data_IF_068030608040
#
_entry.id   IF_068030608040
#
_cell.length_a   1.000
_cell.length_b   1.000
_cell.length_c   1.000
_cell.angle_alpha   90.00
_cell.angle_beta   90.00
_cell.angle_gamma   90.00
#
_symmetry.space_group_name_H-M   'P 1'
#
loop_
_entity.id
_entity.type
_entity.pdbx_description
1 polymer ?
#
# COMPACT_ATOMS: atom_id res chain seq x y z
N UNK A 1 0.10 -13.05 -12.40
CA UNK A 1 -1.54 -12.73 -12.87
C UNK A 1 -0.68 -11.42 -12.62
N UNK A 2 -1.21 -10.23 -12.98
CA UNK A 2 -1.21 -8.81 -12.26
C UNK A 2 -2.02 -8.19 -11.13
N UNK A 3 -0.97 -7.37 -10.60
CA UNK A 3 -1.74 -7.38 -9.27
C UNK A 3 -3.28 -6.41 -9.25
N UNK A 4 -3.46 -5.98 -10.58
CA UNK A 4 -4.89 -5.48 -10.71
C UNK A 4 -5.77 -6.76 -10.26
N UNK A 5 -5.43 -7.73 -11.32
CA UNK A 5 -6.47 -8.98 -11.18
C UNK A 5 -6.28 -9.50 -9.75
N UNK A 6 -5.15 -9.70 -9.30
CA UNK A 6 -5.31 -10.04 -7.69
C UNK A 6 -6.27 -8.99 -6.46
N UNK A 7 -6.35 -8.04 -6.74
CA UNK A 7 -7.30 -7.27 -5.75
C UNK A 7 -8.30 -7.67 -6.14
N UNK A 8 -8.90 -7.65 -7.75
CA UNK A 8 -10.26 -8.08 -7.97
C UNK A 8 -10.23 -9.41 -7.40
N UNK A 9 -9.55 -10.28 -7.23
CA UNK A 9 -9.78 -11.76 -6.96
C UNK A 9 -10.12 -11.67 -5.08
N UNK A 10 -9.25 -11.02 -4.42
CA UNK A 10 -9.47 -10.41 -2.83
C UNK A 10 -10.91 -9.93 -2.67
N UNK A 11 -11.39 -8.76 -3.75
CA UNK A 11 -12.23 -8.03 -3.23
C UNK A 11 -13.75 -8.69 -3.85
N UNK A 12 -13.51 -9.89 -4.27
CA UNK A 12 -14.97 -10.51 -4.55
C UNK A 12 -14.99 -11.91 -3.61
N UNK A 13 -13.70 -11.70 -2.93
CA UNK A 13 -13.96 -12.44 -1.39
C UNK A 13 -14.41 -11.73 -0.34
N UNK A 14 -13.98 -10.74 -0.06
CA UNK A 14 -14.64 -9.47 0.91
C UNK A 14 -15.96 -9.95 0.92
N UNK A 15 -16.76 -9.31 1.93
CA UNK A 15 -18.27 -9.63 2.35
C UNK A 15 -18.13 -8.19 2.60
N UNK A 16 -19.89 -7.75 2.29
CA UNK A 16 -20.13 -6.17 2.69
C UNK A 16 -19.84 -6.34 3.98
N UNK A 17 -20.34 -7.02 4.95
CA UNK A 17 -19.83 -6.62 6.22
C UNK A 17 -18.27 -6.48 6.64
N UNK A 18 -17.83 -7.59 5.97
CA UNK A 18 -16.42 -7.21 6.53
C UNK A 18 -15.90 -5.76 5.77
N UNK A 19 -15.95 -5.63 4.73
CA UNK A 19 -15.98 -4.43 4.05
C UNK A 19 -16.55 -2.93 4.77
N UNK A 20 -17.14 -3.11 5.19
CA UNK A 20 -17.84 -1.85 6.12
C UNK A 20 -17.18 -2.37 7.51
N UNK A 21 -16.66 -3.29 8.18
CA UNK A 21 -15.98 -3.06 9.22
C UNK A 21 -14.41 -2.49 9.12
N UNK A 22 -14.01 -3.04 7.69
CA UNK A 22 -13.09 -2.30 7.21
C UNK A 22 -12.65 -0.80 7.21
N UNK A 23 -13.97 -0.10 7.21
CA UNK A 23 -14.04 1.22 6.60
C UNK A 23 -14.54 2.06 7.82
N UNK A 24 -15.41 1.08 8.75
CA UNK A 24 -15.87 2.01 10.38
C UNK A 24 -14.29 2.22 11.09
N UNK A 25 -14.60 3.29 11.86
CA UNK A 25 -13.59 4.14 12.39
C UNK A 25 -14.24 4.20 13.70
N UNK A 26 -13.55 3.53 14.97
CA UNK A 26 -14.03 3.83 16.12
C UNK A 26 -13.53 5.52 17.07
N UNK A 27 -14.25 6.31 17.59
CA UNK A 27 -14.23 7.09 17.95
C UNK A 27 -14.49 7.47 19.12
N UNK A 28 -13.72 8.38 19.72
CA UNK A 28 -14.04 8.71 21.36
C UNK A 28 -14.23 9.69 21.37
N UNK A 29 -15.64 10.58 21.64
CA UNK A 29 -15.90 11.73 21.44
C UNK A 29 -15.83 12.91 22.48
N UNK A 30 -15.08 12.09 24.07
CA UNK A 30 -14.90 12.32 25.32
C UNK A 30 -14.34 13.94 25.65
N UNK A 31 -13.55 13.87 24.51
CA UNK A 31 -12.94 15.19 24.67
C UNK A 31 -12.90 16.49 23.47
N UNK A 32 -14.24 15.93 22.99
CA UNK A 32 -14.82 17.10 21.71
C UNK A 32 -16.17 17.56 22.12
N UNK A 33 -15.85 19.16 21.79
CA UNK A 33 -16.95 19.84 21.94
C UNK A 33 -18.25 19.34 20.33
N UNK A 34 -19.13 18.93 21.08
CA UNK A 34 -20.54 17.76 20.29
C UNK A 34 -21.20 19.11 19.60
N UNK A 35 -21.21 20.06 18.22
CA UNK A 35 -21.80 20.46 17.55
C UNK A 35 -22.37 20.01 16.58
N UNK A 36 -24.20 20.30 16.50
CA UNK A 36 -24.99 19.44 15.70
C UNK A 36 -25.45 20.84 14.67
N UNK A 37 -25.41 20.59 13.67
CA UNK A 37 -26.29 21.82 12.19
C UNK A 37 -27.52 21.38 11.90
N UNK A 38 -28.63 21.91 13.03
CA UNK A 38 -29.57 21.28 11.86
C UNK A 38 -30.41 22.42 10.79
N UNK A 39 -30.51 21.64 9.56
CA UNK A 39 -31.25 22.06 8.50
C UNK A 39 -33.12 21.55 8.76
N UNK A 40 -33.71 22.92 8.76
CA UNK A 40 -35.50 22.66 8.35
C UNK A 40 -35.31 22.60 7.01
N UNK A 41 -36.16 21.43 6.52
CA UNK A 41 -36.13 21.72 5.37
C UNK A 41 -38.03 20.93 5.12
N UNK A 42 -38.48 21.88 3.76
CA UNK A 42 -40.15 21.70 3.39
C UNK A 42 -39.84 21.71 1.99
N UNK A 43 -40.54 20.72 1.36
CA UNK A 43 -40.57 20.64 -0.14
C UNK A 43 -39.36 21.21 -0.98
N UNK A 44 -38.26 20.48 -0.19
CA UNK A 44 -37.04 20.43 -0.99
C UNK A 44 -35.98 21.97 -1.10
N UNK A 45 -37.03 22.50 -0.10
CA UNK A 45 -36.39 24.34 0.43
C UNK A 45 -36.20 24.00 1.51
N UNK A 46 -35.42 25.27 1.77
CA UNK A 46 -34.49 25.72 3.21
C UNK A 46 -35.89 26.42 3.92
N UNK A 47 -36.27 26.67 4.85
CA UNK A 47 -37.63 27.06 5.73
C UNK A 47 -37.12 28.28 6.14
N UNK A 48 -35.78 27.55 7.05
CA UNK A 48 -35.39 28.60 8.07
C UNK A 48 -33.83 28.56 8.25
N UNK A 49 -33.36 30.03 8.67
CA UNK A 49 -31.74 29.71 8.86
C UNK A 49 -31.18 28.21 9.84
N UNK A 50 -30.77 27.85 9.05
CA UNK A 50 -29.84 26.29 10.03
C UNK A 50 -29.52 27.29 11.22
N UNK A 51 -29.64 26.08 12.25
CA UNK A 51 -29.65 26.02 14.08
C UNK A 51 -28.53 25.53 14.33
N UNK A 52 -27.19 25.48 15.00
CA UNK A 52 -25.79 25.30 15.00
C UNK A 52 -26.37 25.10 16.96
N UNK A 53 -26.22 24.03 17.46
CA UNK A 53 -26.50 23.82 19.07
C UNK A 53 -25.41 23.20 19.34
N UNK A 54 -24.90 23.04 20.58
CA UNK A 54 -24.30 21.79 21.64
C UNK A 54 -25.03 21.11 22.26
N UNK A 55 -24.54 19.80 21.20
CA UNK A 55 -25.15 18.34 22.25
C UNK A 55 -24.32 16.99 22.43
N UNK A 56 -24.97 16.23 22.85
CA UNK A 56 -23.84 15.11 22.74
C UNK A 56 -24.15 14.10 21.61
N UNK A 57 -23.07 12.92 21.80
CA UNK A 57 -23.36 12.10 20.51
C UNK A 57 -23.93 10.92 20.40
N UNK A 58 -24.03 10.53 22.13
CA UNK A 58 -25.25 9.25 22.60
C UNK A 58 -26.44 9.55 21.73
N UNK A 59 -26.92 11.19 21.70
CA UNK A 59 -28.11 11.56 21.38
C UNK A 59 -28.14 11.01 19.55
N UNK A 60 -26.98 11.03 18.78
CA UNK A 60 -27.20 10.96 17.52
C UNK A 60 -26.88 9.73 16.87
N UNK A 61 -27.49 9.02 16.17
CA UNK A 61 -26.86 8.17 15.16
C UNK A 61 -26.27 8.08 14.38
N UNK A 62 -24.62 8.38 14.57
CA UNK A 62 -23.80 8.32 13.75
C UNK A 62 -22.86 7.31 13.36
N UNK A 63 -22.21 7.72 12.25
CA UNK A 63 -21.63 6.48 10.91
C UNK A 63 -20.39 7.07 11.11
N UNK A 64 -19.03 6.71 11.92
CA UNK A 64 -17.39 7.04 11.71
C UNK A 64 -16.89 6.09 10.61
N UNK A 65 -16.41 7.03 9.92
CA UNK A 65 -15.87 6.00 8.69
C UNK A 65 -14.70 6.90 8.30
N UNK A 66 -13.22 5.89 7.65
CA UNK A 66 -11.85 6.46 7.36
C UNK A 66 -12.40 7.43 6.09
N UNK A 67 -11.52 8.63 5.85
CA UNK A 67 -11.91 9.31 4.29
C UNK A 67 -12.06 8.09 3.31
N UNK A 68 -12.75 8.60 2.03
CA UNK A 68 -13.36 7.70 1.28
C UNK A 68 -12.67 7.77 -0.09
N UNK A 69 -12.24 9.72 -0.14
CA UNK A 69 -11.46 9.98 -1.44
C UNK A 69 -9.93 10.08 -1.07
N UNK A 70 -9.76 10.07 -2.34
CA UNK A 70 -8.68 9.96 -2.52
C UNK A 70 -7.73 11.54 -3.52
N UNK A 71 -6.46 11.99 -3.99
CA UNK A 71 -5.46 12.59 -4.26
C UNK A 71 -6.49 13.14 -5.92
N UNK A 72 -6.73 14.54 -5.89
CA UNK A 72 -7.53 15.44 -6.87
C UNK A 72 -8.57 15.74 -6.80
N UNK A 73 -9.00 15.10 -5.83
CA UNK A 73 -10.73 15.07 -5.38
C UNK A 73 -11.23 15.88 -3.92
N UNK A 74 -9.70 15.97 -3.21
CA UNK A 74 -10.36 16.54 -1.69
C UNK A 74 -10.56 15.20 -0.86
N UNK A 75 -10.30 15.70 0.76
CA UNK A 75 -10.86 14.48 1.54
C UNK A 75 -12.35 14.65 1.90
N UNK A 76 -12.83 13.49 2.02
CA UNK A 76 -14.32 13.29 1.82
C UNK A 76 -14.55 12.44 2.51
N UNK A 77 -15.75 12.39 3.57
CA UNK A 77 -15.91 10.89 4.35
C UNK A 77 -17.50 10.44 3.33
N UNK A 78 -17.59 8.96 3.71
CA UNK A 78 -19.22 8.56 3.79
C UNK A 78 -20.10 9.06 4.27
N UNK A 79 -20.43 9.34 5.63
CA UNK A 79 -21.33 10.25 6.38
C UNK A 79 -20.98 11.84 6.50
N UNK A 80 -20.88 13.00 6.45
CA UNK A 80 -20.60 13.99 7.01
C UNK A 80 -20.45 14.52 8.53
N UNK A 81 -19.49 13.41 8.99
CA UNK A 81 -18.74 13.72 10.74
C UNK A 81 -17.72 13.86 10.60
N UNK A 82 -17.04 15.26 10.98
CA UNK A 82 -16.02 15.71 10.87
C UNK A 82 -15.55 16.42 11.97
N UNK A 83 -14.32 15.98 12.32
CA UNK A 83 -13.55 15.47 13.60
C UNK A 83 -12.58 16.90 13.28
N UNK A 84 -12.20 17.53 14.34
CA UNK A 84 -11.15 18.62 14.24
C UNK A 84 -10.61 18.66 15.64
N UNK A 85 -9.41 19.36 15.29
CA UNK A 85 -8.68 19.40 16.77
C UNK A 85 -7.54 20.40 16.41
N UNK A 86 -8.19 20.73 18.10
CA UNK A 86 -7.00 22.49 18.39
C UNK A 86 -7.63 23.27 17.25
N UNK A 87 -8.85 23.66 17.06
CA UNK A 87 -9.30 24.36 15.35
C UNK A 87 -9.39 25.43 15.96
N UNK A 88 -9.33 26.48 15.46
CA UNK A 88 -9.41 28.03 15.45
C UNK A 88 -10.15 28.71 15.10
N UNK A 89 -10.66 28.32 13.13
CA UNK A 89 -11.31 28.93 12.17
C UNK A 89 -12.21 27.83 12.11
N UNK A 90 -13.00 27.36 12.77
CA UNK A 90 -14.48 26.95 12.54
C UNK A 90 -15.39 27.53 11.36
N UNK A 91 -15.31 28.68 10.74
CA UNK A 91 -15.75 29.44 10.17
C UNK A 91 -15.37 28.58 8.59
N UNK A 92 -13.87 28.41 8.42
CA UNK A 92 -13.30 28.26 7.28
C UNK A 92 -13.44 26.59 7.39
N UNK A 93 -13.66 25.93 7.72
CA UNK A 93 -13.61 24.37 8.39
C UNK A 93 -15.29 24.23 7.48
N UNK A 94 -16.12 24.76 8.17
CA UNK A 94 -17.29 24.61 7.64
C UNK A 94 -17.44 24.74 6.10
N UNK A 95 -17.32 25.70 5.60
CA UNK A 95 -17.32 25.67 4.43
C UNK A 95 -16.56 24.56 3.38
N UNK A 96 -15.28 24.03 4.02
CA UNK A 96 -14.88 22.96 3.34
C UNK A 96 -15.47 21.45 3.55
N UNK A 97 -16.74 21.58 4.41
CA UNK A 97 -17.96 20.38 4.29
C UNK A 97 -18.40 20.28 2.85
N UNK A 98 -18.77 21.08 2.23
CA UNK A 98 -19.94 21.05 0.92
C UNK A 98 -18.60 20.39 0.28
N UNK A 99 -17.73 19.50 -0.22
CA UNK A 99 -17.33 17.97 -1.03
C UNK A 99 -17.88 16.76 -0.15
N UNK A 100 -18.21 16.57 0.57
CA UNK A 100 -18.85 15.27 1.55
C UNK A 100 -20.11 15.53 1.09
N UNK A 101 -21.07 16.26 0.75
CA UNK A 101 -22.17 16.51 0.60
C UNK A 101 -21.89 16.33 -1.22
N UNK A 102 -20.87 17.23 -1.89
CA UNK A 102 -21.45 16.71 -3.33
C UNK A 102 -20.93 15.52 -3.62
N UNK A 103 -19.87 14.88 -3.58
CA UNK A 103 -19.19 13.98 -3.48
C UNK A 103 -19.30 12.13 -3.10
N UNK A 104 -20.40 12.28 -1.53
CA UNK A 104 -20.60 11.16 -1.46
C UNK A 104 -22.43 11.14 -0.94
N UNK A 105 -22.65 12.25 -0.22
CA UNK A 105 -24.21 12.46 0.18
C UNK A 105 -25.26 12.03 -1.16
N UNK A 106 -24.83 13.26 -1.90
CA UNK A 106 -25.25 13.61 -3.30
C UNK A 106 -25.10 12.53 -4.17
N UNK A 107 -24.17 11.45 -4.42
CA UNK A 107 -24.04 10.59 -5.02
C UNK A 107 -24.36 8.90 -4.74
N UNK A 108 -24.72 9.04 -3.40
CA UNK A 108 -24.93 7.87 -2.78
C UNK A 108 -26.08 7.68 -2.60
N UNK A 109 -26.90 8.99 -1.98
CA UNK A 109 -28.61 8.58 -1.95
C UNK A 109 -29.62 8.25 -2.56
N UNK A 110 -30.37 8.02 -2.85
CA UNK A 110 -31.37 7.84 -3.58
C UNK A 110 -31.60 9.06 -4.15
N UNK A 111 -32.81 9.14 -4.97
CA UNK A 111 -32.78 10.66 -6.09
C UNK A 111 -33.84 11.38 -5.02
N UNK A 112 -34.87 10.89 -4.16
CA UNK A 112 -35.67 11.98 -2.72
C UNK A 112 -34.85 12.40 -2.10
N UNK A 113 -33.79 11.25 -1.61
CA UNK A 113 -32.91 11.96 -0.58
C UNK A 113 -31.75 12.77 -0.91
N UNK A 114 -31.31 12.69 -2.34
CA UNK A 114 -30.65 13.66 -2.84
C UNK A 114 -31.34 15.10 -3.10
N UNK A 115 -32.66 15.38 -3.17
CA UNK A 115 -33.44 16.32 -3.51
C UNK A 115 -33.90 16.83 -1.88
N UNK A 116 -33.82 16.27 -0.95
CA UNK A 116 -33.45 16.64 0.37
C UNK A 116 -32.44 17.35 0.67
N UNK A 117 -31.45 16.56 0.41
CA UNK A 117 -30.06 16.91 0.99
C UNK A 117 -29.34 18.06 0.13
N UNK A 118 -29.90 18.52 -0.92
CA UNK A 118 -28.93 19.59 -2.06
C UNK A 118 -29.19 20.80 -2.15
N UNK A 119 -30.79 21.37 -0.57
CA UNK A 119 -30.82 23.14 -0.25
C UNK A 119 -29.89 22.92 0.93
N UNK A 120 -28.87 21.40 1.52
CA UNK A 120 -27.68 21.69 2.62
C UNK A 120 -26.58 22.12 1.61
N UNK A 121 -26.11 21.24 0.70
CA UNK A 121 -24.95 21.72 -0.31
C UNK A 121 -24.87 22.79 -0.21
N UNK A 122 -26.05 23.45 -0.92
CA UNK A 122 -26.17 24.79 -2.21
C UNK A 122 -25.92 25.67 -0.01
N UNK A 123 -26.23 25.61 0.51
CA UNK A 123 -26.30 26.40 1.67
C UNK A 123 -24.96 26.83 2.01
N UNK A 124 -24.21 25.06 2.28
CA UNK A 124 -22.75 25.62 2.76
C UNK A 124 -21.76 26.33 1.05
N UNK A 125 -21.82 25.29 0.39
CA UNK A 125 -21.20 26.05 -0.88
C UNK A 125 -21.25 27.32 -1.20
N UNK A 126 -22.51 28.03 -0.64
CA UNK A 126 -22.44 29.51 -1.53
C UNK A 126 -22.56 30.59 0.44
N UNK A 127 -21.62 29.46 1.24
CA UNK A 127 -21.52 30.33 2.68
C UNK A 127 -20.74 31.59 2.91
N UNK A 128 -20.87 32.52 2.71
CA UNK A 128 -20.33 33.97 2.72
C UNK A 128 -19.93 34.62 4.33
N UNK A 129 -20.92 34.71 4.51
CA UNK A 129 -21.65 35.67 5.63
C UNK A 129 -21.56 34.45 7.11
N UNK A 130 -21.00 35.47 7.94
CA UNK A 130 -21.13 34.35 9.22
C UNK A 130 -21.97 34.11 9.91
N UNK A 131 -23.35 33.50 9.41
CA UNK A 131 -24.72 33.71 9.76
C UNK A 131 -24.70 32.96 11.10
N UNK A 132 -23.93 31.67 11.32
CA UNK A 132 -23.92 30.52 12.32
C UNK A 132 -22.81 31.12 13.26
N UNK A 133 -22.25 31.90 13.42
CA UNK A 133 -21.63 32.73 14.15
C UNK A 133 -20.00 32.29 14.75
N UNK A 134 -19.58 31.51 13.55
CA UNK A 134 -18.64 30.00 13.80
C UNK A 134 -17.30 30.74 14.05
N UNK A 135 -17.29 31.95 13.88
CA UNK A 135 -16.28 32.90 13.91
C UNK A 135 -15.57 33.03 15.78
N UNK A 136 -17.06 32.81 16.50
CA UNK A 136 -17.06 33.08 17.83
C UNK A 136 -16.31 32.13 18.75
N UNK A 137 -16.44 31.00 18.22
CA UNK A 137 -15.64 29.60 18.44
C UNK A 137 -14.03 29.91 19.10
N UNK A 138 -14.04 29.46 19.99
CA UNK A 138 -12.21 29.71 20.60
C UNK A 138 -11.74 28.23 19.99
N UNK A 139 -10.63 28.26 20.09
CA UNK A 139 -9.52 26.87 19.52
C UNK A 139 -10.15 25.84 20.59
N UNK A 140 -10.51 24.67 20.07
CA UNK A 140 -11.01 23.92 20.78
C UNK A 140 -10.68 22.28 20.16
N UNK A 141 -10.92 21.34 20.55
CA UNK A 141 -11.40 19.99 19.98
C UNK A 141 -13.08 19.68 19.25
N UNK A 142 -13.04 19.87 18.28
CA UNK A 142 -14.67 20.03 17.84
C UNK A 142 -15.39 18.45 16.95
N UNK A 143 -16.31 18.04 17.21
CA UNK A 143 -17.21 17.42 16.09
C UNK A 143 -18.02 18.01 15.73
N UNK A 144 -17.92 17.81 14.11
CA UNK A 144 -19.60 18.79 13.72
C UNK A 144 -20.51 17.87 12.68
N UNK A 145 -21.53 17.74 13.40
CA UNK A 145 -22.52 16.71 12.73
C UNK A 145 -23.93 17.44 12.20
N UNK A 146 -24.20 16.85 10.60
CA UNK A 146 -25.08 17.11 10.09
C UNK A 146 -26.78 16.94 10.31
N UNK A 147 -27.72 17.61 10.75
CA UNK A 147 -28.79 16.73 10.48
C UNK A 147 -29.97 17.67 9.96
N UNK A 148 -31.11 16.94 9.31
CA UNK A 148 -32.02 17.53 8.45
C UNK A 148 -33.76 17.26 9.42
N UNK A 149 -34.23 18.50 9.81
CA UNK A 149 -35.17 18.15 10.57
C UNK A 149 -35.24 16.91 11.76
N UNK A 150 -33.78 17.33 12.42
CA UNK A 150 -34.23 17.05 13.34
C UNK A 150 -32.98 15.48 13.63
N UNK A 151 -32.87 15.00 12.32
CA UNK A 151 -32.64 13.70 12.33
C UNK A 151 -31.17 13.87 11.28
N UNK A 152 -30.08 12.57 12.17
CA UNK A 152 -28.73 12.71 11.14
C UNK A 152 -28.94 11.87 9.93
N UNK A 153 -27.68 12.53 8.73
CA UNK A 153 -27.48 11.63 7.69
C UNK A 153 -27.81 10.58 7.20
N UNK A 154 -27.35 9.33 8.75
CA UNK A 154 -27.26 8.17 8.50
C UNK A 154 -28.80 7.62 8.94
N UNK A 155 -29.46 8.10 9.67
CA UNK A 155 -30.66 8.04 10.06
C UNK A 155 -31.59 8.38 9.00
N UNK A 156 -31.58 9.40 8.07
CA UNK A 156 -32.16 10.06 7.00
C UNK A 156 -32.04 8.94 5.64
N UNK A 157 -31.08 8.67 5.44
CA UNK A 157 -30.14 8.49 4.13
C UNK A 157 -29.31 7.04 4.83
N UNK A 158 -29.91 6.30 5.38
CA UNK A 158 -29.24 4.83 5.33
C UNK A 158 -28.38 3.84 4.34
N UNK A 159 -29.14 4.19 2.96
CA UNK A 159 -28.44 3.63 1.83
C UNK A 159 -27.44 4.21 1.06
N UNK A 160 -27.18 5.24 1.85
CA UNK A 160 -25.73 6.08 1.39
C UNK A 160 -24.57 4.84 1.46
N UNK A 161 -24.81 3.95 2.43
CA UNK A 161 -23.23 3.25 3.12
C UNK A 161 -23.78 1.96 2.34
N UNK A 162 -25.20 1.30 1.79
CA UNK A 162 -25.27 0.18 1.08
C UNK A 162 -25.12 0.47 -0.38
N UNK A 163 -25.58 2.12 -1.19
CA UNK A 163 -24.85 2.15 -2.50
C UNK A 163 -23.36 2.47 -2.59
N UNK A 164 -22.74 3.00 -1.19
CA UNK A 164 -21.00 3.18 -1.51
C UNK A 164 -20.88 1.32 -1.78
N UNK A 165 -21.31 0.54 -0.90
CA UNK A 165 -20.79 -0.41 -0.60
C UNK A 165 -20.44 -1.43 -2.21
N UNK A 166 -21.59 -0.95 -2.74
CA UNK A 166 -21.83 -1.77 -4.65
C UNK A 166 -21.28 -0.90 -4.99
N UNK A 167 -20.84 0.69 -5.02
CA UNK A 167 -20.62 0.90 -6.53
C UNK A 167 -19.31 2.22 -5.60
N UNK A 168 -18.41 1.85 -4.82
CA UNK A 168 -16.87 2.74 -3.92
C UNK A 168 -16.26 3.46 -4.72
N UNK A 169 -16.15 3.06 -6.14
CA UNK A 169 -15.12 3.40 -6.96
C UNK A 169 -15.60 4.88 -7.59
N UNK A 170 -15.14 5.69 -7.86
CA UNK A 170 -15.66 7.19 -8.70
C UNK A 170 -14.70 6.87 -10.22
N UNK A 171 -15.22 7.89 -10.58
CA UNK A 171 -14.87 8.20 -12.30
C UNK A 171 -13.41 9.44 -12.36
N UNK A 172 -12.48 8.76 -12.73
CA UNK A 172 -11.25 9.06 -13.02
C UNK A 172 -11.46 10.65 -13.67
N UNK A 173 -10.81 11.70 -12.86
CA UNK A 173 -11.06 12.95 -13.23
C UNK A 173 -10.70 13.27 -14.48
N UNK A 174 -9.68 12.61 -15.21
CA UNK A 174 -9.11 13.21 -16.01
C UNK A 174 -9.11 12.07 -17.20
N UNK A 175 -10.15 11.27 -17.52
CA UNK A 175 -10.89 9.99 -18.79
C UNK A 175 -12.32 10.23 -18.21
N UNK A 176 -12.64 10.36 -19.72
CA UNK A 176 -14.04 10.53 -20.20
C UNK A 176 -14.64 8.91 -19.96
N UNK A 177 -15.56 9.10 -19.11
CA UNK A 177 -16.61 7.75 -19.32
C UNK A 177 -17.06 7.56 -20.66
N UNK A 178 -16.75 6.38 -20.91
CA UNK A 178 -17.14 5.92 -22.66
C UNK A 178 -17.18 4.21 -22.40
N UNK A 179 -18.34 3.69 -23.94
CA UNK A 179 -18.23 2.39 -24.08
C UNK A 179 -16.48 1.39 -24.10
N UNK A 180 -16.43 0.79 -23.64
CA UNK A 180 -14.97 -0.26 -24.10
C UNK A 180 -14.82 -1.56 -23.37
N UNK A 181 -13.99 -2.24 -23.52
CA UNK A 181 -13.57 -3.35 -22.90
C UNK A 181 -13.47 -3.46 -21.91
N UNK A 182 -13.84 -3.68 -20.95
CA UNK A 182 -12.87 -3.92 -19.15
C UNK A 182 -12.47 -4.65 -19.45
N UNK A 183 -10.89 -4.29 -18.78
CA UNK A 183 -9.86 -4.98 -18.16
C UNK A 183 -9.98 -6.29 -17.97
N UNK A 184 -10.94 -6.26 -16.53
CA UNK A 184 -11.05 -7.09 -16.41
C UNK A 184 -11.73 -8.45 -16.64
N UNK A 185 -12.90 -8.30 -16.90
CA UNK A 185 -14.02 -8.98 -17.28
C UNK A 185 -14.14 -9.55 -18.84
N UNK A 186 -13.42 -8.68 -19.68
CA UNK A 186 -13.28 -8.62 -21.18
C UNK A 186 -14.84 -8.53 -21.97
N UNK A 187 -15.57 -7.89 -21.24
CA UNK A 187 -16.76 -7.16 -21.64
C UNK A 187 -17.06 -6.31 -22.04
N UNK A 188 -17.84 -5.82 -23.07
CA UNK A 188 -18.06 -4.51 -23.80
C UNK A 188 -19.31 -3.81 -21.86
N UNK A 189 -18.74 -2.77 -21.75
CA UNK A 189 -19.01 -1.63 -20.34
C UNK A 189 -18.82 -0.28 -21.03
N UNK A 190 -19.49 0.37 -19.93
CA UNK A 190 -19.10 2.08 -19.47
C UNK A 190 -17.86 1.68 -18.23
N UNK A 191 -16.25 2.56 -19.15
CA UNK A 191 -15.70 2.28 -18.57
C UNK A 191 -14.85 3.65 -18.24
N UNK A 192 -14.05 4.23 -17.34
CA UNK A 192 -13.38 5.33 -17.16
C UNK A 192 -12.88 5.44 -15.50
N UNK A 193 -13.78 4.24 -14.86
CA UNK A 193 -14.01 4.28 -13.03
C UNK A 193 -12.06 4.40 -12.45
N UNK A 194 -12.08 4.45 -11.33
CA UNK A 194 -10.94 4.86 -10.61
C UNK A 194 -10.66 3.89 -9.60
N UNK A 195 -9.68 2.60 -8.89
CA UNK A 195 -9.83 1.92 -7.70
C UNK A 195 -8.69 2.24 -7.01
N UNK A 196 -8.46 3.86 -7.30
CA UNK A 196 -7.42 4.84 -6.85
C UNK A 196 -6.06 4.13 -5.66
N UNK A 197 -5.68 3.40 -6.95
CA UNK A 197 -4.25 2.38 -6.79
C UNK A 197 -3.26 3.38 -7.60
N UNK A 198 -2.02 3.80 -6.93
CA UNK A 198 -1.11 4.30 -7.58
C UNK A 198 -0.15 2.91 -7.92
N UNK A 199 0.32 2.60 -9.29
CA UNK A 199 1.56 1.96 -9.33
C UNK A 199 2.88 2.73 -9.11
N UNK A 200 3.70 2.03 -8.27
CA UNK A 200 5.24 2.32 -9.20
C UNK A 200 5.81 1.43 -9.10
N UNK A 201 6.43 0.84 -10.65
CA UNK A 201 7.45 -0.05 -10.78
C UNK A 201 8.81 0.83 -10.53
N UNK A 202 10.00 0.06 -10.16
CA UNK A 202 11.11 0.95 -10.38
C UNK A 202 11.52 1.08 -11.98
N UNK A 203 10.91 0.73 -12.93
CA UNK A 203 10.71 0.87 -14.17
C UNK A 203 10.11 2.34 -14.96
N UNK A 204 10.12 2.86 -13.79
CA UNK A 204 9.04 4.33 -14.05
C UNK A 204 10.44 5.23 -15.02
N UNK A 205 11.59 4.27 -14.74
CA UNK A 205 12.44 5.57 -15.68
C UNK A 205 12.52 4.79 -16.66
N UNK A 206 11.64 4.01 -17.28
CA UNK A 206 11.57 3.28 -18.68
C UNK A 206 10.03 3.73 -19.88
N UNK A 207 10.30 4.49 -20.37
CA UNK A 207 8.81 5.23 -21.22
C UNK A 207 8.02 4.04 -21.81
N UNK A 208 8.62 3.05 -21.90
CA UNK A 208 7.41 1.72 -22.35
C UNK A 208 6.70 1.35 -21.54
N UNK A 209 6.89 1.57 -19.76
CA UNK A 209 6.08 1.42 -18.86
C UNK A 209 4.89 2.02 -18.03
N UNK A 210 5.40 3.82 -18.45
CA UNK A 210 4.05 4.42 -17.87
C UNK A 210 2.73 3.97 -18.65
N UNK A 211 2.65 3.40 -19.54
CA UNK A 211 0.99 3.10 -19.62
C UNK A 211 0.59 1.59 -18.95
N UNK A 212 1.44 0.99 -17.86
CA UNK A 212 1.08 0.25 -16.97
C UNK A 212 0.37 0.75 -15.44
N UNK A 213 0.47 1.96 -15.61
CA UNK A 213 -0.14 3.13 -14.26
C UNK A 213 -1.89 2.90 -14.49
N UNK A 214 -2.41 2.41 -13.37
CA UNK A 214 -3.76 1.81 -13.76
C UNK A 214 -4.47 3.07 -13.67
N UNK A 215 -4.06 3.93 -13.70
CA UNK A 215 -4.78 5.89 -14.38
C UNK A 215 -4.66 5.64 -15.89
N UNK A 216 -4.86 4.43 -16.48
CA UNK A 216 -5.28 4.04 -17.73
C UNK A 216 -5.98 2.83 -18.25
N UNK A 217 -6.01 2.15 -17.46
CA UNK A 217 -6.71 1.17 -17.41
C UNK A 217 -8.14 1.21 -18.12
N UNK A 218 -9.14 0.74 -19.04
CA UNK A 218 -10.80 0.81 -19.28
C UNK A 218 -11.25 -0.06 -18.26
N UNK A 219 -11.58 0.30 -17.07
CA UNK A 219 -12.37 -0.45 -15.94
C UNK A 219 -13.73 0.11 -15.87
N UNK A 220 -14.93 -1.00 -16.19
CA UNK A 220 -15.99 -0.94 -15.77
C UNK A 220 -16.24 -0.31 -13.85
N UNK A 221 -17.02 0.53 -13.30
CA UNK A 221 -17.79 0.41 -12.07
C UNK A 221 -17.51 -0.53 -11.68
N UNK A 222 -17.92 -1.14 -11.50
CA UNK A 222 -18.12 -2.59 -11.07
C UNK A 222 -16.51 -3.52 -10.69
N UNK A 223 -16.20 -3.37 -11.98
CA UNK A 223 -14.58 -4.27 -12.10
C UNK A 223 -13.58 -3.35 -10.73
N UNK A 224 -13.39 -1.65 -10.90
CA UNK A 224 -13.19 -0.35 -9.89
C UNK A 224 -13.33 -0.70 -8.80
N UNK A 225 -14.64 -1.13 -8.53
CA UNK A 225 -15.16 -1.40 -7.03
C UNK A 225 -14.69 -2.21 -6.47
N UNK A 226 -14.91 -3.87 -7.00
CA UNK A 226 -14.85 -4.75 -6.21
C UNK A 226 -12.56 -4.49 -6.05
N UNK A 227 -12.00 -4.02 -7.03
CA UNK A 227 -10.23 -3.89 -6.96
C UNK A 227 -10.31 -3.06 -5.69
N UNK A 228 -11.44 -1.79 -5.56
CA UNK A 228 -11.25 -0.90 -4.39
C UNK A 228 -11.37 -1.73 -2.78
N UNK A 229 -12.54 -2.33 -3.28
CA UNK A 229 -12.84 -3.68 -1.83
C UNK A 229 -11.36 -4.40 -1.42
N UNK A 230 -10.63 -5.11 -2.67
CA UNK A 230 -9.76 -5.65 -2.03
C UNK A 230 -8.50 -4.99 -2.07
N UNK A 231 -8.34 -3.69 -2.04
CA UNK A 231 -7.07 -3.01 -1.76
C UNK A 231 -7.27 -2.38 -0.24
N UNK A 232 -8.57 -2.25 0.09
CA UNK A 232 -8.99 -1.58 1.39
C UNK A 232 -8.81 -3.27 2.31
N UNK A 233 -9.31 -4.15 1.93
CA UNK A 233 -8.81 -5.26 2.68
C UNK A 233 -7.24 -5.61 3.04
N UNK A 234 -6.37 -4.82 1.84
CA UNK A 234 -5.14 -5.64 1.61
C UNK A 234 -4.21 -4.55 2.68
N UNK A 235 -4.57 -3.58 2.67
CA UNK A 235 -4.14 -2.30 3.24
C UNK A 235 -4.49 -2.72 5.11
N UNK A 236 -5.39 -3.38 5.24
CA UNK A 236 -5.99 -3.19 6.99
C UNK A 236 -5.60 -5.00 6.88
N UNK A 237 -5.06 -5.96 6.29
CA UNK A 237 -4.99 -7.19 6.73
C UNK A 237 -3.53 -7.65 6.56
N UNK A 238 -3.06 -7.27 5.49
CA UNK A 238 -2.24 -7.73 4.81
C UNK A 238 -0.87 -6.92 4.38
N UNK A 239 -0.84 -5.85 6.00
CA UNK A 239 0.68 -5.02 5.98
C UNK A 239 1.24 -5.16 7.17
N UNK A 240 2.73 -5.13 6.15
CA UNK A 240 3.51 -5.89 7.55
C UNK A 240 5.17 -4.39 7.57
N UNK A 241 5.74 -5.06 8.43
CA UNK A 241 6.41 -4.17 8.96
C UNK A 241 7.68 -5.00 9.44
N UNK A 242 8.82 -4.39 8.44
CA UNK A 242 10.32 -5.60 8.90
C UNK A 242 11.71 -4.02 8.65
N UNK A 243 12.48 -3.84 10.03
CA UNK A 243 13.45 -3.06 10.10
C UNK A 243 12.83 -1.51 9.63
N UNK A 244 12.24 -1.25 9.56
CA UNK A 244 12.04 -0.01 9.11
C UNK A 244 11.21 0.26 7.87
N UNK A 245 11.00 -0.58 7.14
CA UNK A 245 10.30 -0.74 5.80
C UNK A 245 8.61 -1.27 5.91
N UNK A 246 7.63 -0.92 5.41
CA UNK A 246 6.53 -1.06 5.32
C UNK A 246 6.18 -1.91 4.29
N UNK A 247 5.52 -3.02 3.86
CA UNK A 247 5.32 -3.91 2.86
C UNK A 247 3.85 -4.36 3.08
N UNK A 248 3.34 -5.15 1.75
CA UNK A 248 2.42 -5.73 1.44
C UNK A 248 2.44 -6.93 1.07
N UNK A 249 1.80 -7.94 1.59
CA UNK A 249 2.38 -9.32 1.10
C UNK A 249 0.84 -9.76 0.43
N UNK A 250 0.97 -9.96 -0.59
CA UNK A 250 -0.47 -10.96 -1.56
C UNK A 250 0.25 -12.21 -1.48
N UNK A 251 -0.58 -13.00 -1.36
CA UNK A 251 -0.55 -14.18 -1.86
C UNK A 251 -1.11 -14.60 -3.11
N UNK A 252 -0.45 -15.33 -4.22
CA UNK A 252 -0.94 -15.85 -5.38
C UNK A 252 -0.92 -17.26 -5.84
N UNK A 253 -1.84 -17.27 -6.51
CA UNK A 253 -1.76 -19.03 -6.91
C UNK A 253 -1.57 -19.56 -8.60
N UNK A 254 -1.00 -20.04 -9.08
CA UNK A 254 -0.51 -20.85 -10.88
C UNK A 254 -1.99 -20.85 -10.79
N UNK A 255 -2.69 -21.56 -10.38
CA UNK A 255 -4.29 -21.67 -10.72
C UNK A 255 -4.98 -21.31 -9.74
N UNK A 256 -5.97 -20.22 -10.10
CA UNK A 256 -6.86 -19.60 -9.08
C UNK A 256 -7.82 -20.63 -8.33
N UNK A 257 -7.70 -21.22 -7.37
CA UNK A 257 -9.04 -21.18 -6.73
C UNK A 257 -9.64 -20.74 -5.31
N UNK A 258 -11.07 -20.26 -5.65
CA UNK A 258 -11.41 -19.52 -4.71
C UNK A 258 -11.76 -19.98 -3.63
N UNK A 259 -11.56 -21.27 -3.50
CA UNK A 259 -11.90 -21.82 -1.82
C UNK A 259 -10.97 -21.89 -1.35
N UNK A 260 -9.49 -22.42 -1.90
CA UNK A 260 -8.01 -22.61 -1.56
C UNK A 260 -7.59 -21.11 -1.23
N UNK A 261 -7.45 -20.21 -2.12
CA UNK A 261 -7.39 -18.97 -2.08
C UNK A 261 -8.23 -17.47 -0.83
N UNK A 262 -9.37 -18.15 -0.44
CA UNK A 262 -9.79 -17.56 0.53
C UNK A 262 -9.24 -18.25 2.35
N UNK A 263 -8.90 -19.42 2.15
CA UNK A 263 -8.22 -19.82 3.50
C UNK A 263 -6.53 -19.41 3.24
N UNK A 264 -6.34 -19.38 2.53
CA UNK A 264 -4.79 -18.72 2.42
C UNK A 264 -4.96 -17.53 3.29
N UNK A 265 -5.84 -16.66 2.54
CA UNK A 265 -6.27 -15.26 2.78
C UNK A 265 -6.50 -14.86 4.53
N UNK A 266 -7.03 -15.92 4.83
CA UNK A 266 -7.68 -15.55 6.13
C UNK A 266 -5.95 -16.40 7.14
N UNK A 267 -5.42 -16.99 6.57
CA UNK A 267 -4.38 -17.43 7.43
C UNK A 267 -3.72 -16.14 7.39
N UNK A 268 -3.11 -15.22 6.36
CA UNK A 268 -2.47 -14.41 6.63
C UNK A 268 -3.11 -13.00 7.33
N UNK A 269 -4.49 -13.26 7.35
CA UNK A 269 -4.81 -12.21 8.10
C UNK A 269 -5.09 -12.38 9.80
N UNK A 270 -5.23 -13.73 10.32
CA UNK A 270 -4.88 -14.09 11.49
C UNK A 270 -3.60 -13.84 11.80
N UNK A 271 -2.00 -13.95 11.02
CA UNK A 271 -1.05 -13.64 11.80
C UNK A 271 -0.66 -12.35 11.51
N UNK A 272 -1.40 -11.46 11.03
CA UNK A 272 -1.36 -10.15 11.01
C UNK A 272 -1.63 -9.70 12.08
N UNK A 273 -2.55 -10.51 12.63
CA UNK A 273 -3.34 -10.22 14.04
C UNK A 273 -2.84 -10.40 15.19
N UNK A 274 -2.05 -11.32 15.11
CA UNK A 274 -0.98 -12.84 16.08
C UNK A 274 0.13 -11.72 17.05
N UNK A 275 1.02 -11.48 16.16
CA UNK A 275 2.06 -10.91 16.42
C UNK A 275 2.65 -8.97 17.15
N UNK A 276 2.87 -8.87 17.92
CA UNK A 276 4.03 -7.17 17.89
C UNK A 276 4.55 -6.92 16.54
N UNK A 277 4.37 -5.54 16.33
CA UNK A 277 5.59 -5.02 15.10
C UNK A 277 6.61 -6.09 15.09
N UNK A 278 7.34 -6.05 15.99
CA UNK A 278 8.59 -6.07 16.09
C UNK A 278 8.73 -7.86 15.93
N UNK A 279 7.97 -8.49 16.63
CA UNK A 279 7.82 -10.19 16.02
C UNK A 279 8.09 -10.31 14.78
N UNK A 280 7.65 -9.60 13.44
CA UNK A 280 7.18 -10.01 12.35
C UNK A 280 8.16 -10.10 11.41
N UNK A 281 9.29 -9.48 12.01
CA UNK A 281 10.82 -9.31 11.00
C UNK A 281 11.36 -10.15 11.21
N UNK A 282 11.20 -11.67 11.93
CA UNK A 282 12.48 -12.45 12.21
C UNK A 282 12.03 -13.40 11.76
N UNK A 283 10.81 -14.06 10.95
CA UNK A 283 10.32 -15.62 10.68
C UNK A 283 8.91 -15.95 9.55
N UNK A 284 9.43 -14.97 8.33
CA UNK A 284 8.54 -15.69 7.05
C UNK A 284 8.41 -17.14 7.05
N UNK A 285 9.10 -17.81 7.43
CA UNK A 285 9.98 -18.82 7.17
C UNK A 285 9.00 -19.95 8.13
N UNK A 286 8.71 -19.38 9.79
CA UNK A 286 7.92 -20.19 10.26
C UNK A 286 6.53 -19.82 10.24
N UNK A 287 6.27 -18.77 9.33
CA UNK A 287 4.46 -18.25 8.96
C UNK A 287 4.05 -19.27 8.13
N UNK A 288 4.63 -19.58 6.71
CA UNK A 288 4.75 -20.51 5.82
C UNK A 288 4.23 -22.20 6.59
N UNK A 289 5.33 -22.29 7.54
CA UNK A 289 5.19 -23.50 7.74
C UNK A 289 3.99 -23.74 8.70
N UNK A 290 3.52 -22.69 9.94
CA UNK A 290 2.30 -22.48 10.00
C UNK A 290 1.10 -22.56 9.19
N UNK A 291 0.92 -21.76 8.18
CA UNK A 291 -0.36 -21.35 7.59
C UNK A 291 -0.28 -23.84 6.66
N UNK A 292 1.14 -24.14 6.04
CA UNK A 292 0.84 -25.30 5.86
C UNK A 292 0.37 -26.35 7.13
N UNK A 293 0.48 -26.15 8.47
CA UNK A 293 -0.17 -26.37 9.24
C UNK A 293 -1.62 -26.58 9.53
N UNK A 294 -1.79 -24.97 9.21
CA UNK A 294 -3.58 -24.83 9.60
C UNK A 294 -4.36 -25.43 8.49
N UNK A 295 -3.59 -25.43 6.68
CA UNK A 295 -4.51 -25.54 6.02
C UNK A 295 -4.67 -26.62 5.31
N UNK A 296 -3.96 -28.00 6.02
CA UNK A 296 -3.88 -29.07 5.72
C UNK A 296 -3.47 -29.64 4.77
N UNK A 297 -3.63 -29.51 3.48
CA UNK A 297 -3.25 -29.91 1.88
C UNK A 297 -1.74 -29.15 1.49
N UNK A 298 -1.30 -30.01 1.18
CA UNK A 298 0.75 -29.63 0.99
C UNK A 298 0.60 -29.43 -0.58
N UNK A 299 -0.23 -29.86 -1.42
CA UNK A 299 -0.43 -29.70 -2.83
C UNK A 299 -0.87 -27.83 -3.26
N UNK A 300 -1.88 -27.26 -2.90
CA UNK A 300 -2.60 -26.11 -2.49
C UNK A 300 -1.40 -25.30 -2.14
N UNK A 301 -0.52 -25.17 -1.33
CA UNK A 301 0.45 -24.38 -0.96
C UNK A 301 1.42 -24.30 -1.60
N UNK A 302 1.96 -25.82 -2.02
CA UNK A 302 3.09 -25.85 -2.86
C UNK A 302 2.86 -24.91 -4.43
N UNK A 303 1.66 -24.59 -4.93
CA UNK A 303 1.49 -23.93 -6.02
C UNK A 303 0.67 -22.54 -5.76
N UNK A 304 1.14 -21.92 -4.35
CA UNK A 304 0.94 -20.60 -4.16
C UNK A 304 1.90 -19.66 -4.41
N UNK A 305 2.78 -18.59 -4.45
CA UNK A 305 3.92 -17.76 -4.54
C UNK A 305 2.97 -16.35 -3.21
N UNK A 306 4.20 -15.54 -3.00
CA UNK A 306 4.18 -14.31 -2.61
C UNK A 306 4.21 -13.36 -3.11
N UNK A 307 3.35 -12.02 -3.36
CA UNK A 307 4.32 -10.54 -4.16
C UNK A 307 4.41 -9.95 -2.55
N UNK A 308 5.37 -9.38 -2.88
CA UNK A 308 6.02 -8.24 -1.87
C UNK A 308 5.94 -6.81 -2.90
N UNK A 309 4.88 -5.99 -2.06
CA UNK A 309 5.11 -4.44 -2.30
C UNK A 309 5.39 -4.00 -1.25
N UNK A 310 6.36 -3.40 -1.29
CA UNK A 310 7.20 -2.24 -0.86
C UNK A 310 6.15 -0.63 -0.91
N UNK A 311 5.72 0.05 0.25
CA UNK A 311 4.19 1.14 0.43
C UNK A 311 5.27 1.88 0.96
N UNK A 312 4.09 3.26 0.64
CA UNK A 312 3.68 4.35 1.50
C UNK A 312 2.33 4.41 1.47
N UNK A 313 1.30 4.11 3.16
CA UNK A 313 0.74 3.90 3.08
C UNK A 313 0.22 5.35 3.83
N UNK A 314 -0.83 6.31 3.62
CA UNK A 314 -1.54 6.97 4.07
C UNK A 314 -2.91 6.60 4.58
N UNK A 315 -2.84 6.11 6.15
CA UNK A 315 -4.13 5.00 7.03
C UNK A 315 -5.52 5.98 6.87
N UNK A 316 -5.12 7.40 7.08
CA UNK A 316 -6.57 8.63 7.15
C UNK A 316 -7.47 8.30 5.98
N UNK A 317 -6.52 8.44 4.36
CA UNK A 317 -7.40 8.32 3.29
C UNK A 317 -7.13 7.21 2.45
N UNK A 318 -6.64 6.53 3.36
CA UNK A 318 -5.84 5.19 2.36
C UNK A 318 -5.72 5.18 1.15
N UNK A 319 -4.76 6.28 1.15
CA UNK A 319 -4.23 5.97 -0.08
C UNK A 319 -2.56 5.57 0.01
N UNK A 320 -2.66 4.48 -0.86
CA UNK A 320 -1.15 4.01 -1.20
C UNK A 320 -0.65 4.24 -2.24
N UNK A 321 1.08 4.23 -2.20
CA UNK A 321 1.67 4.61 -3.32
C UNK A 321 2.54 3.38 -2.99
N UNK A 322 2.70 2.26 -3.77
CA UNK A 322 3.63 1.02 -4.11
C UNK A 322 4.93 1.98 -4.66
N UNK A 323 6.12 1.82 -3.87
CA UNK A 323 7.41 2.16 -4.35
C UNK A 323 8.51 1.41 -4.80
N UNK A 324 8.16 -0.26 -5.03
CA UNK A 324 8.72 -1.41 -5.89
C UNK A 324 7.89 -2.63 -5.46
N UNK A 325 8.04 -3.53 -6.28
CA UNK A 325 7.40 -4.84 -6.29
C UNK A 325 8.65 -6.19 -5.94
N UNK A 326 8.44 -6.83 -5.70
CA UNK A 326 9.45 -8.30 -6.04
C UNK A 326 7.45 -9.44 -6.27
N UNK A 327 8.38 -9.51 -7.66
CA UNK A 327 6.90 -10.39 -7.92
C UNK A 327 7.57 -11.62 -8.33
N UNK A 328 6.84 -12.82 -7.78
CA UNK A 328 6.50 -14.22 -7.55
C UNK A 328 7.87 -14.43 -6.91
N UNK A 329 8.07 -14.34 -5.63
CA UNK A 329 8.21 -14.84 -4.58
C UNK A 329 7.60 -16.46 -4.22
N UNK A 330 8.54 -17.55 -4.62
CA UNK A 330 7.72 -19.03 -4.10
C UNK A 330 9.11 -19.14 -2.91
N UNK A 331 7.75 -19.45 -1.69
CA UNK A 331 8.60 -19.65 -0.66
C UNK A 331 9.70 -20.73 -1.09
N UNK A 332 9.22 -21.65 -1.59
CA UNK A 332 9.94 -22.91 -1.88
C UNK A 332 11.28 -22.33 -2.51
N UNK A 333 11.54 -21.55 -3.22
CA UNK A 333 12.83 -20.65 -4.10
C UNK A 333 13.73 -20.13 -2.88
N UNK A 334 12.70 -19.13 -2.22
CA UNK A 334 13.28 -18.72 -1.22
C UNK A 334 14.51 -19.75 -0.14
N UNK A 335 14.03 -20.92 0.01
CA UNK A 335 14.20 -21.73 0.83
C UNK A 335 15.62 -22.31 0.30
N UNK A 336 15.21 -23.23 -1.07
CA UNK A 336 16.13 -23.38 -2.03
C UNK A 336 17.36 -22.60 -1.95
N UNK A 337 17.37 -21.14 -2.56
CA UNK A 337 18.24 -20.54 -2.11
C UNK A 337 18.97 -20.37 -0.69
N UNK A 338 18.42 -20.10 -0.11
CA UNK A 338 18.67 -20.21 1.41
C UNK A 338 19.75 -21.43 1.46
N UNK A 339 19.35 -22.82 1.21
CA UNK A 339 19.86 -24.04 1.31
C UNK A 339 20.78 -24.36 1.42
N UNK A 340 21.06 -23.29 -0.32
CA UNK A 340 22.06 -23.46 -1.04
C UNK A 340 23.48 -22.82 -0.61
N UNK A 341 22.87 -21.21 -0.04
CA UNK A 341 23.68 -20.59 0.45
C UNK A 341 24.21 -20.94 2.10
N UNK A 342 23.50 -21.63 3.12
CA UNK A 342 24.32 -22.39 4.08
C UNK A 342 25.37 -23.88 3.32
N UNK A 343 24.82 -24.61 2.72
CA UNK A 343 25.61 -25.56 2.25
C UNK A 343 27.00 -25.29 1.39
N UNK A 344 26.99 -23.92 0.52
CA UNK A 344 28.30 -23.71 0.36
C UNK A 344 29.12 -22.40 0.59
N UNK A 345 28.26 -22.27 2.04
CA UNK A 345 28.91 -21.02 3.23
C UNK A 345 28.92 -19.82 2.45
N UNK A 346 27.66 -19.28 2.07
CA UNK A 346 27.52 -17.58 1.33
C UNK A 346 26.76 -17.09 2.18
N UNK A 347 26.99 -15.74 2.37
CA UNK A 347 26.40 -14.39 3.10
C UNK A 347 25.92 -13.86 2.19
N UNK A 348 24.83 -13.00 1.99
CA UNK A 348 24.61 -11.75 1.83
C UNK A 348 24.07 -10.53 2.93
N UNK A 349 23.89 -10.52 3.86
CA UNK A 349 24.59 -9.68 4.91
C UNK A 349 25.79 -8.73 4.77
N UNK A 350 25.51 -7.61 5.76
CA UNK A 350 26.42 -6.61 5.73
C UNK A 350 26.62 -6.05 6.96
N UNK A 351 27.11 -6.80 7.83
CA UNK A 351 27.81 -6.46 9.42
C UNK A 351 29.62 -6.20 9.29
N UNK A 352 30.12 -5.31 9.04
CA UNK A 352 31.78 -5.68 9.27
C UNK A 352 31.80 -7.03 10.42
N UNK A 353 31.48 -6.08 11.56
CA UNK A 353 31.02 -7.08 13.07
C UNK A 353 30.93 -7.90 12.78
N UNK A 354 29.99 -8.46 11.91
CA UNK A 354 29.13 -10.27 11.72
C UNK A 354 29.20 -10.80 10.83
N UNK A 355 30.80 -10.78 10.07
CA UNK A 355 31.43 -11.65 8.88
C UNK A 355 31.09 -13.32 9.75
N UNK A 356 30.52 -14.20 9.22
CA UNK A 356 30.64 -15.38 9.81
C UNK A 356 32.24 -16.05 9.18
N UNK A 357 32.75 -16.31 10.31
CA UNK A 357 34.17 -17.15 9.67
C UNK A 357 33.58 -18.21 8.82
N UNK A 358 34.19 -18.30 7.77
CA UNK A 358 34.62 -19.34 6.44
C UNK A 358 33.19 -18.70 5.26
N UNK A 359 32.73 -17.94 5.80
CA UNK A 359 31.64 -17.99 4.72
C UNK A 359 31.84 -16.49 3.45
N UNK A 360 31.54 -16.45 2.35
CA UNK A 360 31.66 -15.23 1.21
C UNK A 360 30.55 -14.93 1.76
N UNK A 361 30.62 -13.22 1.59
CA UNK A 361 30.29 -12.41 1.57
C UNK A 361 29.78 -11.42 -0.07
N UNK A 362 28.40 -12.05 -0.35
CA UNK A 362 28.14 -11.31 -1.98
C UNK A 362 27.83 -9.94 -1.84
N UNK A 363 27.66 -9.78 -0.68
CA UNK A 363 27.86 -7.60 -0.60
C UNK A 363 29.21 -7.41 -1.21
N UNK A 364 30.47 -8.27 -0.49
CA UNK A 364 31.21 -7.73 -0.98
C UNK A 364 31.90 -7.45 -2.60
N UNK A 365 31.08 -8.05 -3.54
CA UNK A 365 30.87 -7.15 -4.78
C UNK A 365 29.86 -6.82 -5.59
N UNK A 366 28.67 -6.89 -4.64
CA UNK A 366 27.52 -6.39 -5.28
C UNK A 366 26.71 -5.22 -3.99
N UNK A 367 27.44 -4.21 -3.16
CA UNK A 367 27.12 -3.44 -2.25
C UNK A 367 28.05 -2.30 -2.24
N UNK A 368 28.80 -1.74 -3.60
CA UNK A 368 29.77 -1.10 -4.07
C UNK A 368 28.86 0.12 -3.08
N UNK A 369 28.27 1.30 -3.14
CA UNK A 369 28.02 2.05 -3.00
C UNK A 369 26.95 2.53 -1.20
N UNK A 370 26.97 1.19 -0.98
CA UNK A 370 26.65 0.72 0.41
C UNK A 370 27.65 1.15 1.28
N UNK A 371 28.62 -0.17 1.18
CA UNK A 371 30.06 0.02 1.39
C UNK A 371 30.55 1.26 1.48
N UNK A 372 30.68 1.93 0.63
CA UNK A 372 31.16 3.24 0.22
C UNK A 372 30.94 4.61 1.69
N UNK A 373 29.29 4.43 1.48
CA UNK A 373 28.68 5.16 2.37
C UNK A 373 28.93 5.23 3.81
N UNK A 374 29.33 4.20 4.39
CA UNK A 374 30.09 3.78 5.54
C UNK A 374 31.44 4.70 6.16
N UNK A 375 32.47 4.95 5.04
CA UNK A 375 33.47 5.48 5.31
C UNK A 375 33.07 7.18 5.16
N UNK A 376 32.55 7.52 3.82
CA UNK A 376 31.76 8.87 3.84
C UNK A 376 30.29 9.46 3.48
N UNK A 377 30.13 9.99 4.62
CA UNK A 377 28.65 10.53 4.62
C UNK A 377 28.19 10.92 3.59
N UNK A 378 27.80 10.96 2.36
CA UNK A 378 27.43 11.41 0.79
C UNK A 378 26.27 11.48 1.42
N UNK A 379 25.60 12.93 0.85
CA UNK A 379 24.33 13.25 0.87
C UNK A 379 23.15 12.56 -0.48
N UNK A 380 22.62 11.69 -0.46
CA UNK A 380 21.98 11.85 -2.08
C UNK A 380 22.50 10.25 -2.14
N UNK A 381 23.15 9.09 -1.78
CA UNK A 381 23.81 7.88 -2.30
C UNK A 381 22.42 7.05 -1.71
N UNK A 382 21.46 7.62 -1.13
CA UNK A 382 20.26 6.33 -0.57
C UNK A 382 19.35 5.66 -1.86
N UNK A 383 19.60 6.50 -2.94
CA UNK A 383 18.60 5.96 -3.77
C UNK A 383 19.47 4.65 -3.95
N UNK A 384 20.93 4.57 -4.87
CA UNK A 384 21.90 3.95 -5.19
C UNK A 384 21.97 2.76 -4.24
N UNK A 385 22.09 2.81 -2.83
CA UNK A 385 22.05 1.51 -2.41
C UNK A 385 21.04 0.91 -2.29
N UNK A 386 19.76 1.71 -2.31
CA UNK A 386 18.65 0.76 -2.65
C UNK A 386 18.81 -0.40 -3.78
N UNK A 387 18.86 0.50 -4.89
CA UNK A 387 19.33 -0.22 -6.47
C UNK A 387 19.78 -1.33 -6.27
N UNK A 388 21.29 -1.25 -5.29
CA UNK A 388 22.10 -2.05 -5.05
C UNK A 388 21.53 -3.53 -4.27
N UNK A 389 21.17 -3.56 -3.31
CA UNK A 389 20.26 -4.26 -2.55
C UNK A 389 19.17 -5.02 -3.30
N UNK A 390 18.13 -4.31 -3.90
CA UNK A 390 17.54 -4.86 -4.67
C UNK A 390 17.89 -5.63 -6.45
N UNK A 391 18.95 -5.04 -6.82
CA UNK A 391 19.84 -6.05 -7.71
C UNK A 391 20.25 -7.19 -7.16
N UNK A 392 20.81 -7.40 -6.40
CA UNK A 392 21.40 -8.40 -5.39
C UNK A 392 19.60 -9.37 -4.90
N UNK A 393 18.83 -9.01 -4.55
CA UNK A 393 17.72 -9.65 -3.91
C UNK A 393 17.36 -10.44 -5.39
N UNK A 394 17.07 -9.53 -6.80
CA UNK A 394 16.69 -10.08 -8.03
C UNK A 394 17.71 -11.25 -8.26
N UNK A 395 18.98 -10.84 -8.28
CA UNK A 395 19.80 -12.13 -9.00
C UNK A 395 19.55 -13.06 -8.36
N UNK A 396 19.76 -12.84 -6.32
CA UNK A 396 19.46 -14.34 -5.69
C UNK A 396 18.33 -14.98 -6.12
N UNK A 397 17.22 -14.37 -6.53
CA UNK A 397 15.71 -14.98 -6.48
C UNK A 397 15.65 -15.46 -7.80
N UNK A 398 16.46 -15.15 -8.89
CA UNK A 398 16.06 -15.40 -9.88
C UNK A 398 15.44 -14.54 -11.15
N UNK A 399 14.89 -13.45 -10.92
CA UNK A 399 14.21 -12.24 -12.01
C UNK A 399 15.31 -11.95 -12.65
N UNK A 400 16.63 -11.83 -12.16
CA UNK A 400 17.64 -11.04 -12.90
C UNK A 400 18.82 -12.38 -13.24
N UNK A 401 19.70 -11.86 -14.15
CA UNK A 401 20.18 -12.95 -14.64
C UNK A 401 22.14 -11.70 -14.44
N UNK A 402 22.70 -12.11 -13.89
CA UNK A 402 24.02 -11.21 -14.48
C UNK A 402 24.91 -12.19 -15.62
N UNK A 403 25.53 -11.07 -16.47
CA UNK A 403 26.22 -11.45 -17.56
C UNK A 403 27.24 -11.73 -16.62
N UNK A 404 28.13 -12.63 -17.71
CA UNK A 404 29.49 -13.13 -17.33
C UNK A 404 30.54 -12.32 -16.66
N UNK A 405 30.70 -11.25 -17.98
CA UNK A 405 31.55 -10.53 -18.26
C UNK A 405 31.48 -9.14 -16.73
N UNK A 406 30.40 -9.03 -16.76
CA UNK A 406 29.40 -7.76 -15.92
C UNK A 406 30.00 -8.72 -14.35
N UNK A 407 30.15 -9.98 -14.07
CA UNK A 407 30.53 -10.46 -12.88
C UNK A 407 31.67 -10.28 -12.83
N UNK A 408 32.97 -10.44 -14.04
CA UNK A 408 34.06 -10.17 -13.89
C UNK A 408 34.30 -8.78 -13.61
N UNK A 409 34.07 -7.75 -14.15
CA UNK A 409 34.02 -6.95 -13.89
C UNK A 409 34.06 -6.52 -12.34
N UNK A 410 33.09 -6.89 -11.72
CA UNK A 410 32.94 -6.87 -10.05
C UNK A 410 33.89 -7.67 -9.61
N UNK A 411 34.51 -8.71 -10.04
CA UNK A 411 35.48 -8.94 -9.17
C UNK A 411 36.90 -8.10 -9.52
N UNK A 412 37.21 -7.95 -10.18
CA UNK A 412 38.29 -6.67 -10.97
C UNK A 412 38.33 -5.56 -9.87
N UNK A 413 37.16 -4.79 -9.91
CA UNK A 413 36.66 -3.83 -9.34
C UNK A 413 37.35 -3.87 -7.18
N UNK A 414 36.99 -5.07 -7.22
CA UNK A 414 37.18 -5.52 -5.94
C UNK A 414 38.46 -6.07 -5.45
N UNK A 415 39.35 -6.55 -6.62
CA UNK A 415 40.98 -6.80 -6.19
C UNK A 415 41.68 -5.29 -6.35
N UNK A 416 41.35 -4.71 -7.53
CA UNK A 416 42.03 -3.75 -7.14
C UNK A 416 41.60 -2.48 -6.56
N UNK A 417 40.32 -2.18 -5.54
CA UNK A 417 39.86 -1.20 -4.53
C UNK A 417 39.69 -1.79 -3.21
N UNK A 418 39.79 -0.95 -2.48
CA UNK A 418 38.74 -1.05 -1.58
C UNK A 418 37.65 -0.05 -1.10
N UNK A 419 36.87 -0.20 -0.28
CA UNK A 419 35.50 0.25 -0.30
C UNK A 419 35.64 2.25 0.13
N UNK A 420 36.88 2.49 0.11
CA UNK A 420 36.62 3.72 0.13
C UNK A 420 37.06 4.46 -1.46
N UNK A 421 37.26 3.04 -2.20
CA UNK A 421 37.96 3.60 -3.58
C UNK A 421 39.50 4.08 -3.82
N UNK A 422 40.12 3.14 -2.87
CA UNK A 422 41.87 2.94 -2.81
C UNK A 422 42.20 1.92 -3.24
N UNK A 423 43.61 1.89 -4.18
CA UNK A 423 43.69 0.52 -4.31
C UNK A 423 44.64 -0.14 -3.00
N UNK A 424 44.23 -1.55 -3.17
CA UNK A 424 44.61 -2.30 -2.14
C UNK A 424 46.17 -2.95 -2.65
N UNK A 425 47.18 -2.07 -1.80
CA UNK A 425 48.46 -2.26 -1.83
C UNK A 425 48.77 -3.27 -0.53
N UNK A 426 49.49 -3.78 -0.58
CA UNK A 426 50.55 -3.98 1.16
C UNK A 426 51.32 -3.20 1.34
N UNK A 427 52.00 -3.73 2.48
CA UNK A 427 53.16 -2.98 2.75
C UNK A 427 54.31 -2.59 2.07
N UNK A 428 54.87 -3.57 0.93
CA UNK A 428 55.61 -3.23 -0.21
C UNK A 428 54.80 -2.80 -1.00
N UNK A 429 53.84 -2.37 -1.18
CA UNK A 429 53.18 -1.63 -1.93
C UNK A 429 52.62 -2.43 -3.05
N UNK A 430 53.18 -3.66 -3.21
CA UNK A 430 52.02 -4.96 -4.29
C UNK A 430 50.46 -4.91 -4.11
N UNK A 431 49.95 -4.96 -5.06
CA UNK A 431 48.76 -5.18 -5.19
C UNK A 431 48.61 -6.58 -4.49
N UNK A 432 47.57 -6.47 -3.34
CA UNK A 432 47.01 -7.64 -2.53
C UNK A 432 46.93 -8.80 -3.43
N UNK A 433 46.07 -8.55 -4.18
CA UNK A 433 45.54 -9.77 -4.96
C UNK A 433 46.63 -10.51 -5.58
N UNK A 434 47.82 -10.03 -5.85
CA UNK A 434 49.11 -10.65 -6.77
C UNK A 434 50.02 -11.19 -5.51
N UNK A 435 49.67 -11.03 -4.27
CA UNK A 435 50.32 -12.00 -3.07
C UNK A 435 49.41 -12.57 -2.22
N UNK A 436 48.48 -12.79 -2.49
CA UNK A 436 46.91 -13.60 -1.85
C UNK A 436 46.05 -14.43 -2.77
N UNK A 437 46.95 -14.51 -4.57
CA UNK A 437 46.09 -14.90 -5.72
C UNK A 437 44.93 -16.10 -5.10
N UNK A 438 45.44 -17.16 -4.28
CA UNK A 438 44.64 -18.38 -4.18
C UNK A 438 43.61 -17.93 -3.22
N UNK A 439 43.50 -17.41 -2.83
CA UNK A 439 42.22 -16.97 -1.21
C UNK A 439 41.70 -15.82 -2.92
N UNK A 440 41.36 -14.85 -3.48
CA UNK A 440 40.83 -14.40 -3.86
C UNK A 440 40.12 -15.30 -5.03
N UNK A 441 40.81 -15.94 -5.65
CA UNK A 441 40.34 -17.30 -6.86
C UNK A 441 39.29 -18.03 -5.99
N UNK A 442 39.68 -18.73 -5.04
CA UNK A 442 38.57 -19.34 -4.30
C UNK A 442 37.66 -18.44 -3.75
N UNK A 443 37.37 -17.63 -3.69
CA UNK A 443 36.13 -16.85 -3.08
C UNK A 443 35.24 -16.27 -4.52
N UNK A 444 36.15 -15.93 -5.64
CA UNK A 444 35.37 -15.79 -6.71
C UNK A 444 34.80 -17.01 -7.36
N UNK A 445 35.85 -18.15 -7.31
CA UNK A 445 34.89 -19.91 -7.33
C UNK A 445 33.69 -20.18 -7.13
N UNK A 446 33.52 -19.84 -5.55
CA UNK A 446 32.50 -19.99 -4.83
C UNK A 446 31.27 -19.37 -4.82
N UNK A 447 31.86 -17.84 -5.61
CA UNK A 447 30.90 -17.10 -5.71
C UNK A 447 29.89 -17.46 -7.34
N UNK A 448 31.05 -17.97 -8.37
CA UNK A 448 30.54 -18.21 -9.65
C UNK A 448 29.93 -19.58 -8.88
N UNK A 449 30.27 -20.46 -8.43
CA UNK A 449 29.23 -21.74 -8.07
C UNK A 449 28.37 -21.87 -7.23
N UNK A 450 27.75 -20.84 -6.64
CA UNK A 450 26.78 -20.25 -6.16
C UNK A 450 25.87 -19.87 -6.57
N UNK A 451 26.12 -18.97 -7.52
CA UNK A 451 25.35 -18.01 -8.66
C UNK A 451 24.97 -19.12 -9.62
N UNK A 452 25.49 -20.26 -10.15
CA UNK A 452 25.56 -21.26 -11.34
C UNK A 452 24.53 -21.89 -10.61
N UNK A 453 24.68 -22.23 -9.54
CA UNK A 453 23.69 -22.99 -8.66
C UNK A 453 22.47 -22.57 -8.75
N UNK A 454 22.30 -21.27 -8.54
CA UNK A 454 20.81 -20.77 -8.42
C UNK A 454 20.48 -20.58 -10.01
N UNK A 455 20.76 -20.85 -11.09
CA UNK A 455 20.90 -19.91 -12.51
C UNK A 455 20.65 -18.72 -12.83
N UNK A 456 21.68 -17.90 -12.23
CA UNK A 456 21.79 -17.01 -12.71
C UNK A 456 22.52 -16.05 -13.21
N UNK A 457 24.05 -16.44 -13.52
CA UNK A 457 24.28 -16.33 -14.60
C UNK A 457 23.91 -16.55 -16.26
N UNK A 458 24.12 -15.36 -16.80
CA UNK A 458 24.07 -15.48 -18.20
C UNK A 458 25.24 -15.68 -18.95
N UNK A 459 25.92 -17.05 -19.64
CA UNK A 459 26.49 -17.51 -19.91
C UNK A 459 26.28 -17.39 -21.63
N UNK A 460 26.98 -16.17 -22.05
CA UNK A 460 27.05 -15.79 -23.37
C UNK A 460 27.19 -16.85 -24.67
#
# INVERSE_FOLDING_TARGET
>A
MSLVQKLHNIGNLVSDDDFINLLKTDFDASSYTVLSLNFNINNQVLVKKPTLTKTSLDKLDTFFTKAIGGRGSGYFYLYPNFTYQKESDLYKKFKNTAPTFEKSVLVFANEQNQNLAKPVFEYIKNYEKDELELKAFAKNDYLLIFTINGKTIRELMPEILTNFIQDCAFPHSDIKLQKSIDFITKKEDICGYNPDVKFFTFDNYHDKFKEQITTKLPLSQKSASTIKKGWIYVINNLRFYHKGLEYIIIPSMIKFDKKAYKIILDGFKKAQKTYSLEDKASKEDSFIRKLQKEVGDLEMIKSSYVDLYFTDINIVNLSVKILGSMENLLPSKIRDVGAKMMEQRVCDYYSIEKKKDGFLCLSDYFSVDELFTRFKKIKGLENKVLQEKIYLTKLLLGYEKIEYSNLLDKFEHFREFDFENKKKLNDKNIKEWIEFSDNFIQNEDRAIKFLDSINTIKRG
#
